data_IF_534719847156
#
_entry.id   IF_534719847156
#
_cell.length_a   1.000
_cell.length_b   1.000
_cell.length_c   1.000
_cell.angle_alpha   90.00
_cell.angle_beta   90.00
_cell.angle_gamma   90.00
#
_symmetry.space_group_name_H-M   'P 1'
#
loop_
_entity.id
_entity.type
_entity.pdbx_description
1 polymer ?
#
# COMPACT_ATOMS: atom_id res chain seq x y z
N UNK A 1 6.66 25.56 -2.01
CA UNK A 1 5.03 25.20 -3.06
C UNK A 1 5.32 24.76 -4.75
N UNK A 2 6.54 24.83 -5.20
CA UNK A 2 6.94 24.11 -6.38
C UNK A 2 7.44 22.87 -6.27
N UNK A 3 8.01 22.79 -5.13
CA UNK A 3 8.13 20.98 -4.82
C UNK A 3 6.73 20.26 -4.64
N UNK A 4 5.76 20.80 -4.07
CA UNK A 4 4.41 20.04 -4.28
C UNK A 4 3.46 19.67 -5.29
N UNK A 5 4.00 21.10 -5.85
CA UNK A 5 3.05 20.89 -6.97
C UNK A 5 3.75 19.99 -8.32
N UNK A 6 4.92 19.00 -7.83
CA UNK A 6 5.09 18.06 -8.67
C UNK A 6 6.56 18.79 -9.64
N UNK A 7 6.90 19.85 -9.72
CA UNK A 7 7.96 20.49 -10.75
C UNK A 7 8.98 19.57 -10.68
N UNK A 8 9.63 19.52 -12.39
CA UNK A 8 11.02 18.92 -12.23
C UNK A 8 11.81 19.72 -11.52
N UNK A 9 13.19 19.48 -11.01
CA UNK A 9 14.04 20.21 -10.46
C UNK A 9 15.00 21.30 -11.16
N UNK A 10 14.91 20.76 -12.52
CA UNK A 10 15.35 21.87 -13.40
C UNK A 10 14.59 23.18 -13.50
N UNK A 11 13.08 22.65 -13.84
CA UNK A 11 11.94 23.75 -13.74
C UNK A 11 12.19 24.48 -12.43
N UNK A 12 12.30 23.84 -11.28
CA UNK A 12 12.44 24.57 -10.19
C UNK A 12 13.85 25.28 -9.90
N UNK A 13 14.66 25.14 -10.40
CA UNK A 13 16.06 25.91 -10.72
C UNK A 13 15.77 26.80 -11.79
N UNK A 14 15.51 26.54 -12.73
CA UNK A 14 14.87 28.14 -13.49
C UNK A 14 14.27 29.13 -13.09
N UNK A 15 12.99 28.79 -12.52
CA UNK A 15 12.38 29.33 -11.62
C UNK A 15 12.84 30.09 -10.51
N UNK A 16 13.59 29.65 -9.56
CA UNK A 16 14.88 30.22 -9.24
C UNK A 16 15.91 31.04 -9.38
N UNK A 17 16.14 30.86 -10.38
CA UNK A 17 17.49 31.43 -11.31
C UNK A 17 18.49 30.60 -11.22
N UNK A 18 18.94 29.67 -10.73
CA UNK A 18 19.75 29.47 -10.23
C UNK A 18 20.27 27.93 -10.89
N UNK A 19 21.29 27.64 -11.08
CA UNK A 19 21.93 26.47 -11.52
C UNK A 19 20.80 24.83 -10.74
N UNK A 20 21.36 23.82 -11.63
CA UNK A 20 20.75 22.39 -10.95
C UNK A 20 21.38 22.09 -10.11
N UNK A 21 22.92 22.11 -10.31
CA UNK A 21 23.63 21.84 -9.17
C UNK A 21 23.72 22.20 -7.50
N UNK A 22 23.24 23.98 -8.00
CA UNK A 22 23.47 25.19 -6.93
C UNK A 22 22.26 24.17 -6.13
N UNK A 23 20.76 23.92 -7.00
CA UNK A 23 19.96 23.58 -6.34
C UNK A 23 20.02 21.89 -5.88
N UNK A 24 20.44 21.17 -6.09
CA UNK A 24 20.68 19.87 -5.46
C UNK A 24 21.80 20.06 -4.01
N UNK A 25 22.70 20.92 -4.20
CA UNK A 25 23.61 21.10 -3.11
C UNK A 25 22.72 22.02 -1.89
N UNK A 26 22.53 23.15 -2.36
CA UNK A 26 21.55 23.49 -1.17
C UNK A 26 20.71 23.46 -0.55
N UNK A 27 19.43 22.80 -1.45
CA UNK A 27 18.21 22.48 -1.40
C UNK A 27 17.96 21.45 -1.29
N UNK A 28 19.00 20.28 -0.69
CA UNK A 28 18.51 18.98 -0.46
C UNK A 28 17.97 18.46 0.48
N UNK A 29 18.35 19.01 1.59
CA UNK A 29 17.13 18.84 2.37
C UNK A 29 15.48 18.75 1.91
N UNK A 30 15.17 20.61 1.42
CA UNK A 30 13.80 20.44 1.05
C UNK A 30 13.21 19.33 0.01
N UNK A 31 14.56 18.95 -1.04
CA UNK A 31 14.03 17.93 -2.08
C UNK A 31 13.72 16.63 -1.38
N UNK A 32 14.39 16.25 -0.15
CA UNK A 32 13.52 14.78 0.10
C UNK A 32 12.11 15.09 1.23
N UNK A 33 11.76 15.86 1.20
CA UNK A 33 10.91 16.17 1.73
C UNK A 33 9.43 16.39 0.82
N UNK A 34 9.55 15.93 -0.51
CA UNK A 34 8.58 16.36 -1.86
C UNK A 34 6.94 15.87 -1.30
N UNK A 35 6.93 14.75 -0.80
CA UNK A 35 5.46 13.98 -0.72
C UNK A 35 4.92 15.06 0.40
N UNK A 36 6.28 14.85 1.56
CA UNK A 36 5.45 15.90 3.01
C UNK A 36 4.81 17.32 2.43
N UNK A 37 5.77 17.72 1.78
CA UNK A 37 5.39 18.98 1.01
C UNK A 37 4.18 19.43 -0.21
N UNK A 38 3.81 17.81 -0.90
CA UNK A 38 2.35 18.03 -1.32
C UNK A 38 1.59 17.48 -0.67
N UNK A 39 1.56 16.59 0.67
CA UNK A 39 0.32 16.93 1.76
C UNK A 39 0.24 17.90 2.47
N UNK A 40 1.46 19.13 2.98
CA UNK A 40 1.11 20.22 3.48
C UNK A 40 -0.09 21.28 2.57
N UNK A 41 0.21 21.02 1.22
CA UNK A 41 -0.64 21.71 -0.18
C UNK A 41 -1.89 21.39 0.44
N UNK A 42 -2.28 20.21 -0.40
CA UNK A 42 -3.25 19.21 0.23
C UNK A 42 -4.25 20.07 1.26
N UNK A 43 -3.72 20.01 2.77
CA UNK A 43 -4.11 19.91 4.01
C UNK A 43 -4.17 21.37 4.03
N UNK A 44 -3.43 22.20 3.60
CA UNK A 44 -3.97 24.01 3.27
C UNK A 44 -5.10 24.44 2.15
N UNK A 45 -4.84 23.73 1.51
CA UNK A 45 -5.77 24.00 0.39
C UNK A 45 -7.36 23.48 0.87
N UNK A 46 -7.67 22.68 1.72
CA UNK A 46 -9.00 21.99 2.06
C UNK A 46 -8.75 22.92 3.23
N UNK A 47 -8.18 23.30 3.86
CA UNK A 47 -8.24 24.08 5.17
C UNK A 47 -9.23 25.52 4.78
N UNK A 48 -8.87 25.98 3.70
CA UNK A 48 -9.27 26.99 2.82
C UNK A 48 -10.59 26.93 2.62
N UNK A 49 -10.93 25.50 1.63
CA UNK A 49 -12.15 25.52 0.65
C UNK A 49 -13.16 25.08 2.24
N UNK A 50 -12.78 24.47 3.11
CA UNK A 50 -13.93 24.31 4.51
C UNK A 50 -14.09 25.24 5.23
N UNK A 51 -13.11 26.61 5.59
CA UNK A 51 -13.49 27.99 5.38
C UNK A 51 -14.67 28.05 4.44
N UNK A 52 -14.71 28.63 3.20
CA UNK A 52 -15.64 28.53 2.63
C UNK A 52 -17.35 27.98 2.39
N UNK A 53 -17.08 26.71 2.77
CA UNK A 53 -17.90 25.63 3.02
C UNK A 53 -19.08 25.91 4.30
N UNK A 54 -18.12 26.50 5.38
CA UNK A 54 -19.00 27.24 7.20
C UNK A 54 -19.33 28.72 6.66
N UNK A 55 -18.48 29.49 5.18
CA UNK A 55 -19.51 30.54 4.52
C UNK A 55 -20.27 30.35 4.16
N UNK A 56 -20.90 29.63 3.64
CA UNK A 56 -22.16 29.28 2.63
C UNK A 56 -22.38 29.17 1.43
N UNK A 57 -20.83 28.90 0.88
CA UNK A 57 -20.84 29.13 -0.30
C UNK A 57 -20.58 27.81 -1.02
N UNK A 58 -21.76 27.48 -1.80
CA UNK A 58 -22.04 26.25 -2.29
C UNK A 58 -21.20 25.94 -3.49
N UNK A 59 -20.59 26.63 -4.27
CA UNK A 59 -19.51 25.72 -5.18
C UNK A 59 -18.67 25.18 -4.44
N UNK A 60 -17.92 25.70 -3.09
CA UNK A 60 -17.00 25.18 -1.99
C UNK A 60 -17.45 23.76 -1.50
N UNK A 61 -18.90 23.22 -0.91
CA UNK A 61 -19.30 22.74 -0.55
C UNK A 61 -19.53 21.66 -1.57
N UNK A 62 -19.36 21.86 -3.04
CA UNK A 62 -19.16 20.54 -3.86
C UNK A 62 -18.34 20.27 -4.27
N UNK A 63 -17.17 21.03 -4.60
CA UNK A 63 -15.49 20.89 -4.27
C UNK A 63 -15.49 20.09 -3.22
N UNK A 64 -15.70 20.36 -1.63
CA UNK A 64 -15.36 19.41 -1.01
C UNK A 64 -15.74 17.97 -0.75
N UNK A 65 -17.27 18.35 -1.27
CA UNK A 65 -17.89 17.08 -1.26
C UNK A 65 -17.00 16.05 -2.21
N UNK A 66 -16.84 16.53 -3.08
CA UNK A 66 -15.67 15.77 -5.05
C UNK A 66 -14.17 14.97 -4.16
N UNK A 67 -13.70 16.16 -3.22
CA UNK A 67 -12.45 16.01 -2.18
C UNK A 67 -12.69 15.01 -1.62
N UNK A 68 -13.76 14.85 -0.63
CA UNK A 68 -14.21 13.58 0.55
C UNK A 68 -14.27 12.47 -0.64
N UNK A 69 -15.18 12.28 -1.60
CA UNK A 69 -15.47 11.04 -2.23
C UNK A 69 -13.65 10.51 -2.89
N UNK A 70 -12.86 11.63 -3.67
CA UNK A 70 -11.77 10.95 -3.95
C UNK A 70 -10.67 10.15 -2.82
N UNK A 71 -10.67 11.02 -1.94
CA UNK A 71 -10.17 10.63 -0.12
C UNK A 71 -10.81 8.97 0.04
N UNK A 72 -11.81 9.22 0.24
CA UNK A 72 -12.43 7.34 0.42
C UNK A 72 -12.49 6.51 -0.48
N UNK A 73 -12.18 6.73 -1.78
CA UNK A 73 -11.95 5.95 -2.85
C UNK A 73 -10.47 5.73 -2.69
N UNK A 74 -9.15 5.90 -2.52
CA UNK A 74 -8.56 5.93 -2.37
C UNK A 74 -7.94 5.30 -1.01
N UNK A 75 -9.03 5.41 0.19
CA UNK A 75 -8.39 4.46 1.33
C UNK A 75 -8.99 3.19 1.00
N UNK A 76 -10.64 2.80 -0.02
CA UNK A 76 -10.71 1.72 -0.32
C UNK A 76 -9.73 1.20 -0.97
N UNK A 77 -8.91 2.04 -2.50
CA UNK A 77 -8.31 0.99 -3.12
C UNK A 77 -7.28 0.83 -1.94
N UNK A 78 -6.72 1.60 -1.50
CA UNK A 78 -5.22 0.92 -0.25
C UNK A 78 -5.96 -0.18 0.56
N UNK A 79 -7.01 -0.53 1.10
CA UNK A 79 -7.54 -1.91 1.68
C UNK A 79 -8.26 -2.50 0.83
N UNK A 80 -8.07 -2.24 -0.53
CA UNK A 80 -8.15 -3.98 -1.30
C UNK A 80 -6.72 -4.47 -2.04
N UNK A 81 -5.63 -3.12 -2.27
CA UNK A 81 -4.48 -3.63 -2.11
C UNK A 81 -3.68 -4.60 -0.97
N UNK A 82 -4.18 -3.92 -0.07
CA UNK A 82 -3.45 -4.86 1.72
C UNK A 82 -3.68 -5.92 1.64
N UNK A 83 -5.09 -6.30 1.19
CA UNK A 83 -5.80 -7.50 1.51
C UNK A 83 -5.40 -8.95 0.21
N UNK A 84 -5.20 -8.14 -1.02
CA UNK A 84 -4.24 -8.86 -2.22
C UNK A 84 -3.25 -8.92 -1.70
N UNK A 85 -2.45 -8.69 -1.19
CA UNK A 85 -1.11 -9.01 -0.54
C UNK A 85 -0.97 -9.89 0.81
N UNK A 86 -2.15 -9.59 1.75
CA UNK A 86 -2.48 -10.45 2.74
C UNK A 86 -2.56 -12.19 2.76
N UNK A 87 -2.96 -11.77 1.11
CA UNK A 87 -3.37 -13.88 1.10
C UNK A 87 -2.11 -14.22 1.06
N UNK A 88 -1.69 -15.10 1.83
CA UNK A 88 -0.68 -16.08 2.22
C UNK A 88 -0.16 -16.48 1.01
N UNK A 89 1.45 -16.36 0.83
CA UNK A 89 2.40 -16.38 -0.03
C UNK A 89 1.60 -17.88 -0.70
N UNK A 90 1.36 -17.93 -2.20
CA UNK A 90 1.10 -19.08 -2.86
C UNK A 90 2.30 -19.63 -2.57
N UNK A 91 2.50 -20.64 -2.01
CA UNK A 91 3.48 -21.67 -1.69
C UNK A 91 3.74 -22.53 -3.39
N UNK A 92 4.43 -21.88 -4.04
CA UNK A 92 5.05 -22.88 -5.41
C UNK A 92 4.80 -24.30 -5.49
N UNK A 93 4.53 -24.88 -6.41
CA UNK A 93 3.82 -26.00 -7.20
C UNK A 93 4.62 -27.12 -6.53
N UNK A 94 5.81 -26.61 -6.23
CA UNK A 94 7.15 -27.66 -5.34
C UNK A 94 6.79 -28.17 -4.12
N UNK A 95 6.35 -26.92 -3.22
CA UNK A 95 6.48 -27.05 -1.74
C UNK A 95 4.77 -27.49 -1.41
N UNK A 96 3.82 -27.25 -2.34
CA UNK A 96 2.08 -28.16 -2.82
C UNK A 96 2.60 -29.35 -2.75
N UNK A 97 3.04 -29.98 -3.76
CA UNK A 97 3.50 -31.21 -3.95
C UNK A 97 4.26 -31.82 -2.80
N UNK A 98 5.19 -30.99 -2.29
CA UNK A 98 6.26 -31.74 -1.13
C UNK A 98 5.02 -32.20 0.32
N UNK A 99 4.52 -31.45 0.28
CA UNK A 99 3.33 -31.31 1.72
C UNK A 99 2.49 -32.48 1.27
N UNK A 100 1.50 -32.53 -0.30
CA UNK A 100 0.55 -33.54 -0.74
C UNK A 100 1.90 -34.56 -0.61
N UNK A 101 3.07 -35.00 -0.87
CA UNK A 101 3.60 -36.49 -0.52
C UNK A 101 3.73 -36.81 0.97
N UNK A 102 4.05 -35.61 1.48
CA UNK A 102 4.21 -35.81 2.87
C UNK A 102 3.14 -36.06 4.03
N UNK A 103 1.51 -36.20 3.33
CA UNK A 103 0.63 -35.58 4.05
C UNK A 103 0.23 -37.54 3.30
N UNK A 104 0.21 -37.85 2.05
CA UNK A 104 0.05 -39.30 1.55
C UNK A 104 1.01 -39.88 2.50
N UNK A 105 2.43 -39.89 2.52
CA UNK A 105 2.98 -41.05 3.07
C UNK A 105 2.72 -41.33 4.56
N UNK A 106 2.23 -39.84 5.53
CA UNK A 106 2.13 -39.98 6.99
C UNK A 106 0.12 -41.07 7.09
N UNK A 107 -0.59 -40.78 5.88
CA UNK A 107 -1.98 -41.67 5.67
C UNK A 107 -1.66 -43.07 5.75
N UNK A 108 -0.47 -43.64 4.70
CA UNK A 108 -0.31 -44.47 4.73
C UNK A 108 0.20 -45.62 5.62
N UNK A 109 1.21 -44.51 6.45
CA UNK A 109 1.83 -45.03 7.50
C UNK A 109 0.93 -45.28 8.54
N UNK A 110 0.07 -44.52 8.94
CA UNK A 110 -1.26 -44.74 9.41
C UNK A 110 -2.03 -45.97 9.01
N UNK A 111 -2.62 -46.17 8.11
CA UNK A 111 -3.18 -47.72 7.46
C UNK A 111 -2.45 -48.55 8.01
N UNK A 112 -1.30 -48.78 8.08
CA UNK A 112 0.07 -49.94 7.93
C UNK A 112 0.15 -50.19 9.46
N UNK A 113 0.07 -49.00 10.47
CA UNK A 113 -0.19 -49.30 11.75
C UNK A 113 -1.34 -49.69 12.51
N UNK A 114 -2.82 -49.27 11.71
CA UNK A 114 -3.84 -50.24 12.20
C UNK A 114 -3.84 -51.57 11.47
N UNK A 115 -3.34 -52.10 10.50
CA UNK A 115 -2.77 -53.11 10.28
C UNK A 115 -2.04 -53.83 11.23
N UNK A 116 -1.09 -54.12 11.14
CA UNK A 116 -0.43 -54.15 12.18
C UNK A 116 -0.70 -55.01 14.00
N UNK A 117 -1.63 -53.77 14.33
CA UNK A 117 -2.55 -53.86 15.74
C UNK A 117 -3.55 -54.67 15.14
N UNK A 118 -4.49 -54.58 14.13
CA UNK A 118 -5.33 -55.83 14.02
C UNK A 118 -4.78 -57.12 13.83
N UNK A 119 -3.12 -57.35 12.66
CA UNK A 119 -2.67 -58.60 13.12
C UNK A 119 -2.32 -59.25 14.86
N UNK A 120 -1.67 -58.05 15.62
CA UNK A 120 -1.27 -58.61 16.81
C UNK A 120 -2.46 -59.18 17.37
N UNK A 121 -3.21 -58.56 17.03
CA UNK A 121 -5.24 -59.47 18.00
C UNK A 121 -5.73 -60.42 17.32
N UNK A 122 -4.96 -61.04 16.05
CA UNK A 122 -5.25 -62.01 15.78
C UNK A 122 -4.49 -63.70 15.96
N UNK A 123 -3.49 -62.98 17.14
CA UNK A 123 -2.17 -63.89 17.11
C UNK A 123 -2.26 -64.33 18.80
N UNK A 124 -3.20 -64.10 19.40
CA UNK A 124 -3.35 -64.88 20.79
C UNK A 124 -4.93 -66.14 20.67
#
# INVERSE_FOLDING_TARGET
MLLALGWSNERIANALHITLPTLRKHYFSELKFRDVQRDRMTATLTMHLWSQVEAGNVSAMREFGALIERNDRMAAEQFFETTKTSQAPRLGKKQLDEQRAMDADAELTAELDQEAAAAHHAVN
#
